data_IF_113981270534
#
_entry.id   IF_113981270534
#
_cell.length_a   1.000
_cell.length_b   1.000
_cell.length_c   1.000
_cell.angle_alpha   90.00
_cell.angle_beta   90.00
_cell.angle_gamma   90.00
#
_symmetry.space_group_name_H-M   'P 1'
#
loop_
_entity.id
_entity.type
_entity.pdbx_description
1 polymer ?
#
# COMPACT_ATOMS: atom_id res chain seq x y z
N UNK A 1 17.19 -15.86 13.34
CA UNK A 1 16.44 -14.39 14.31
C UNK A 1 15.48 -14.91 12.52
N UNK A 2 14.14 -15.56 12.88
CA UNK A 2 13.62 -15.22 11.39
C UNK A 2 12.90 -13.61 11.52
N UNK A 3 12.85 -13.19 10.56
CA UNK A 3 12.26 -11.88 10.37
C UNK A 3 11.22 -12.53 10.30
N UNK A 4 10.36 -11.61 10.85
CA UNK A 4 8.78 -11.59 11.27
C UNK A 4 8.33 -11.41 9.59
N UNK A 5 8.14 -12.27 9.04
CA UNK A 5 7.71 -12.42 7.54
C UNK A 5 5.74 -11.13 7.74
N UNK A 6 6.21 -10.83 6.79
CA UNK A 6 4.98 -9.59 6.21
C UNK A 6 3.77 -10.19 6.04
N UNK A 7 3.08 -10.32 6.61
CA UNK A 7 1.74 -11.21 6.38
C UNK A 7 1.11 -10.80 5.93
N UNK A 8 0.22 -9.34 6.00
CA UNK A 8 -0.04 -8.54 5.77
C UNK A 8 -0.42 -7.06 5.46
N UNK A 9 -0.10 -6.13 4.13
CA UNK A 9 0.66 -5.30 4.32
C UNK A 9 -0.69 -4.69 3.17
N UNK A 10 -0.98 -3.30 3.92
CA UNK A 10 -1.88 -2.51 3.70
C UNK A 10 -1.12 -1.61 2.62
N UNK A 11 -1.50 -0.88 1.11
CA UNK A 11 -1.30 0.15 0.40
C UNK A 11 -2.17 0.73 0.00
N UNK A 12 -2.11 2.14 0.26
CA UNK A 12 -3.19 3.21 0.06
C UNK A 12 -2.37 4.61 -0.52
N UNK A 13 -3.45 5.25 -1.20
CA UNK A 13 -3.20 6.60 -1.46
C UNK A 13 -3.29 7.80 -0.72
N UNK A 14 -2.78 8.56 0.11
CA UNK A 14 -3.14 10.07 0.39
C UNK A 14 -2.86 10.90 -0.39
N UNK A 15 -4.12 11.94 -0.80
CA UNK A 15 -4.00 13.07 -1.82
C UNK A 15 -4.93 13.32 -2.60
N UNK A 16 -4.55 14.47 -2.96
CA UNK A 16 -3.27 15.34 -2.85
C UNK A 16 -3.28 16.37 -1.88
N UNK A 17 -2.42 16.36 -1.16
CA UNK A 17 -2.08 17.39 0.22
C UNK A 17 -0.50 18.42 -0.66
N UNK A 18 -0.77 19.39 -0.43
CA UNK A 18 0.14 20.61 -1.51
C UNK A 18 0.88 20.01 -2.78
N UNK A 19 -0.45 19.35 -3.49
CA UNK A 19 0.01 19.24 -5.19
C UNK A 19 0.61 17.84 -5.03
N UNK A 20 0.73 17.12 -4.37
CA UNK A 20 1.76 15.83 -3.98
C UNK A 20 1.02 14.36 -3.65
N UNK A 21 1.03 13.54 -3.93
CA UNK A 21 0.43 12.45 -3.83
C UNK A 21 1.54 11.63 -2.78
N UNK A 22 0.66 10.63 -1.75
CA UNK A 22 1.77 9.77 -0.75
C UNK A 22 1.35 8.76 -0.87
N UNK A 23 1.85 7.76 -1.08
CA UNK A 23 1.86 6.50 -0.79
C UNK A 23 2.07 6.12 0.71
N UNK A 24 1.20 5.36 1.50
CA UNK A 24 0.82 4.96 2.25
C UNK A 24 1.26 3.50 2.58
N UNK A 25 2.28 2.69 3.33
CA UNK A 25 2.27 1.14 3.49
C UNK A 25 2.24 1.18 4.90
N UNK A 26 1.31 0.15 5.00
CA UNK A 26 1.51 -0.01 6.70
C UNK A 26 1.02 -1.69 6.90
N UNK A 27 1.93 -2.32 7.66
CA UNK A 27 1.75 -3.80 8.10
C UNK A 27 1.03 -4.00 9.03
N UNK A 28 -0.05 -4.62 9.11
CA UNK A 28 -0.94 -5.31 9.83
C UNK A 28 -0.87 -5.77 11.13
N UNK A 29 0.62 -6.40 10.81
CA UNK A 29 0.81 -7.57 12.09
C UNK A 29 2.22 -6.80 12.94
N UNK A 30 2.95 -5.65 12.91
CA UNK A 30 4.13 -4.95 12.93
C UNK A 30 3.56 -3.52 13.47
N UNK A 31 2.00 -3.23 13.17
CA UNK A 31 1.77 -1.59 12.78
C UNK A 31 2.76 -0.44 12.08
N UNK A 32 3.84 -1.28 11.57
CA UNK A 32 4.81 -0.26 10.78
C UNK A 32 4.02 -0.22 9.45
N UNK A 33 4.58 1.67 9.42
CA UNK A 33 3.80 2.46 8.40
C UNK A 33 5.08 3.41 7.76
N UNK A 34 5.09 3.05 6.51
CA UNK A 34 5.95 4.20 6.11
C UNK A 34 5.33 4.99 4.98
N UNK A 35 5.83 6.07 4.64
CA UNK A 35 4.68 7.33 4.29
C UNK A 35 5.87 7.85 3.11
N UNK A 36 5.30 7.78 1.75
CA UNK A 36 6.00 8.05 0.47
C UNK A 36 5.40 8.88 -0.30
N UNK A 37 6.27 10.52 -0.27
CA UNK A 37 5.47 11.39 -0.76
C UNK A 37 6.47 10.66 -2.35
N UNK A 38 5.14 11.11 -3.37
CA UNK A 38 5.05 10.64 -4.83
C UNK A 38 4.76 12.19 -5.70
N UNK A 39 6.03 12.98 -5.90
CA UNK A 39 5.94 13.77 -6.76
C UNK A 39 5.00 13.86 -8.15
N UNK A 40 4.85 12.45 -8.66
CA UNK A 40 4.27 11.81 -9.75
C UNK A 40 4.41 10.71 -9.60
N UNK A 41 2.91 10.75 -9.62
CA UNK A 41 1.93 8.89 -9.28
C UNK A 41 1.90 8.42 -10.50
N UNK A 42 3.01 8.19 -11.56
CA UNK A 42 3.00 6.97 -12.33
C UNK A 42 3.07 5.69 -12.29
N UNK A 43 2.57 4.98 -12.90
CA UNK A 43 2.81 3.89 -12.74
C UNK A 43 3.64 2.83 -12.35
N UNK A 44 4.66 2.93 -12.76
CA UNK A 44 5.86 2.71 -12.68
C UNK A 44 6.55 3.24 -11.43
N UNK A 45 6.46 4.20 -11.03
CA UNK A 45 6.41 4.70 -9.24
C UNK A 45 5.94 4.00 -8.59
N UNK A 46 4.87 3.32 -8.65
CA UNK A 46 3.83 2.91 -7.72
C UNK A 46 3.95 1.24 -7.61
N UNK A 47 5.01 0.49 -8.92
CA UNK A 47 5.58 -0.66 -8.55
C UNK A 47 6.88 -0.79 -7.73
N UNK A 48 7.35 0.05 -8.23
CA UNK A 48 9.05 0.24 -8.01
C UNK A 48 9.09 0.43 -6.78
N UNK A 49 8.46 1.54 -6.24
CA UNK A 49 8.53 1.92 -4.45
C UNK A 49 8.07 0.85 -3.67
N UNK A 50 6.93 -0.53 -3.84
CA UNK A 50 7.03 -1.43 -3.07
C UNK A 50 7.93 -2.66 -3.41
N UNK A 51 8.13 -2.68 -4.61
CA UNK A 51 9.22 -3.65 -4.72
C UNK A 51 10.57 -3.25 -4.33
N UNK A 52 10.94 -2.15 -3.85
CA UNK A 52 12.25 -1.69 -3.50
C UNK A 52 11.94 -2.28 -1.64
N UNK A 53 10.70 -1.60 -1.29
CA UNK A 53 10.69 -2.01 0.01
C UNK A 53 10.54 -3.31 0.52
N UNK A 54 9.73 -4.68 -0.24
CA UNK A 54 9.91 -5.56 -0.46
C UNK A 54 11.07 -6.28 -0.15
N UNK A 55 11.78 -5.71 -1.41
CA UNK A 55 13.40 -6.40 -1.28
C UNK A 55 14.21 -6.28 0.46
N UNK A 56 13.87 -5.02 0.84
CA UNK A 56 14.37 -4.82 2.20
C UNK A 56 13.69 -5.61 3.63
N UNK A 57 12.55 -5.64 3.13
CA UNK A 57 11.80 -6.10 4.42
C UNK A 57 11.96 -7.56 4.35
N UNK A 58 11.25 -7.84 3.24
CA UNK A 58 10.56 -9.59 2.64
C UNK A 58 9.51 -9.46 1.49
N UNK A 59 9.16 -10.13 1.34
CA UNK A 59 7.50 -10.20 0.13
C UNK A 59 6.65 -10.50 1.07
N UNK A 60 5.31 -9.77 1.45
CA UNK A 60 4.29 -9.93 1.75
C UNK A 60 3.57 -11.07 1.38
N UNK A 61 2.78 -11.97 1.93
CA UNK A 61 2.22 -13.48 1.68
C UNK A 61 1.04 -12.46 0.88
N UNK A 62 0.07 -11.41 1.54
CA UNK A 62 -1.25 -11.05 0.95
C UNK A 62 -0.77 -9.09 1.13
N UNK A 63 -1.19 -8.52 -0.27
CA UNK A 63 -0.91 -7.28 -0.52
C UNK A 63 -2.85 -6.92 -0.49
N UNK A 64 -3.12 -5.78 0.27
CA UNK A 64 -4.38 -5.32 0.63
C UNK A 64 -4.26 -4.30 -0.42
N UNK A 65 -4.65 -3.32 -1.48
CA UNK A 65 -4.85 -2.25 -1.95
C UNK A 65 -6.13 -1.50 -1.74
N UNK A 66 -6.80 -0.32 -2.04
CA UNK A 66 -8.11 0.27 -2.36
C UNK A 66 -8.34 0.29 -3.75
N UNK A 67 -9.43 0.26 -3.96
CA UNK A 67 -10.06 -0.25 -5.61
C UNK A 67 -9.63 1.04 -6.33
N UNK A 68 -8.34 1.94 -6.07
CA UNK A 68 -7.87 3.19 -7.03
C UNK A 68 -7.83 2.67 -8.01
N UNK A 69 -8.50 2.97 -9.20
CA UNK A 69 -7.51 3.39 -10.51
C UNK A 69 -5.63 3.00 -10.98
N UNK A 70 -5.41 3.74 -10.16
CA UNK A 70 -3.84 3.23 -9.84
C UNK A 70 -2.95 1.88 -9.62
N UNK A 71 -4.10 0.96 -8.60
CA UNK A 71 -3.90 -0.01 -8.65
C UNK A 71 -4.19 -1.73 -9.63
N UNK A 72 -5.25 -0.73 -9.79
CA UNK A 72 -6.11 -1.97 -11.00
C UNK A 72 -5.21 -2.36 -12.38
N UNK A 73 -3.91 -1.35 -12.55
CA UNK A 73 -3.48 -1.51 -13.63
C UNK A 73 -2.70 -3.25 -13.80
N UNK A 74 -2.63 -3.00 -15.09
CA UNK A 74 -2.16 -4.59 -15.55
C UNK A 74 -0.35 -5.24 -15.11
N UNK A 75 0.29 -3.78 -14.77
CA UNK A 75 1.48 -4.16 -13.98
C UNK A 75 1.83 -4.48 -12.80
N UNK A 76 0.77 -3.84 -12.35
CA UNK A 76 1.04 -4.38 -10.24
C UNK A 76 0.59 -5.95 -10.10
N UNK A 77 -0.42 -6.00 -11.45
CA UNK A 77 -0.85 -7.25 -11.17
C UNK A 77 -0.21 -8.30 -11.60
N UNK A 78 1.11 -7.87 -12.58
CA UNK A 78 1.84 -8.81 -13.15
C UNK A 78 2.74 -9.05 -12.00
N UNK A 79 3.69 -7.54 -11.28
CA UNK A 79 4.28 -7.64 -10.60
C UNK A 79 3.90 -8.66 -9.16
N UNK A 80 2.31 -8.40 -8.74
CA UNK A 80 2.20 -9.28 -7.97
C UNK A 80 2.36 -10.72 -7.92
N UNK A 81 2.17 -11.14 -9.12
CA UNK A 81 1.77 -12.70 -9.69
C UNK A 81 3.38 -12.83 -9.95
N UNK A 82 3.86 -12.36 -10.69
CA UNK A 82 5.95 -12.81 -10.84
C UNK A 82 5.89 -12.54 -9.19
N UNK A 83 5.84 -12.41 -8.24
CA UNK A 83 6.51 -12.61 -6.82
C UNK A 83 5.73 -13.26 -5.82
N UNK A 84 4.73 -14.00 -6.37
CA UNK A 84 4.00 -14.74 -5.71
C UNK A 84 3.51 -14.24 -4.43
N UNK A 85 2.77 -12.55 -4.81
CA UNK A 85 1.64 -11.99 -3.36
C UNK A 85 0.50 -12.34 -3.92
N UNK A 86 -0.10 -12.28 -3.03
CA UNK A 86 -1.74 -12.68 -3.10
C UNK A 86 -1.97 -11.09 -2.68
N UNK A 87 -2.36 -10.27 -4.42
CA UNK A 87 -3.37 -9.38 -4.34
C UNK A 87 -5.09 -9.57 -4.11
N UNK A 88 -5.24 -8.06 -2.74
CA UNK A 88 -6.56 -8.45 -2.83
C UNK A 88 -6.67 -6.55 -3.10
N UNK A 89 -8.30 -6.61 -3.19
CA UNK A 89 -8.78 -5.34 -3.41
C UNK A 89 -9.80 -4.71 -2.05
N UNK A 90 -9.27 -4.28 -1.28
CA UNK A 90 -10.18 -3.68 -0.28
C UNK A 90 -11.39 -2.79 -1.03
N UNK A 91 -12.49 -3.51 -0.11
CA UNK A 91 -13.75 -2.84 -0.76
C UNK A 91 -14.26 -1.75 -0.79
N UNK A 92 -15.04 -0.91 -1.11
CA UNK A 92 -14.72 0.44 -1.71
C UNK A 92 -16.28 1.17 -0.31
N UNK A 93 -16.54 0.60 0.17
CA UNK A 93 -17.35 0.64 1.14
C UNK A 93 -17.33 0.12 2.72
N UNK A 94 -16.00 0.62 3.27
CA UNK A 94 -15.70 0.51 4.94
C UNK A 94 -15.12 1.48 5.18
N UNK A 95 -16.49 2.42 6.08
CA UNK A 95 -16.19 3.58 6.93
C UNK A 95 -14.56 3.75 7.64
N UNK A 96 -14.39 2.20 7.91
CA UNK A 96 -12.98 1.98 8.65
C UNK A 96 -11.87 1.87 7.97
N UNK A 97 -11.57 2.24 6.66
CA UNK A 97 -10.41 1.94 5.64
C UNK A 97 -10.06 3.43 5.50
N UNK A 98 -10.69 4.12 5.86
CA UNK A 98 -10.51 5.76 5.78
C UNK A 98 -8.85 5.94 6.77
N UNK A 99 -7.87 5.55 6.07
CA UNK A 99 -6.65 6.84 7.10
C UNK A 99 -7.19 7.73 7.63
N UNK A 100 -8.50 8.48 6.77
CA UNK A 100 -8.61 9.93 7.50
C UNK A 100 -9.06 9.59 9.15
N UNK A 101 -9.26 8.30 10.14
CA UNK A 101 -9.91 8.06 11.01
C UNK A 101 -8.82 8.29 11.74
N UNK A 102 -7.79 9.30 11.89
CA UNK A 102 -7.21 9.35 12.90
C UNK A 102 -7.29 11.33 13.38
N UNK A 103 -8.08 11.71 12.37
CA UNK A 103 -8.73 13.01 12.65
C UNK A 103 -9.98 12.98 12.88
N UNK A 104 -10.80 12.23 13.42
CA UNK A 104 -12.13 12.34 13.21
C UNK A 104 -12.86 11.66 14.38
N UNK A 105 -11.98 11.64 15.56
CA UNK A 105 -12.67 11.72 17.13
C UNK A 105 -11.63 12.27 18.14
N UNK A 106 -11.79 13.45 17.87
CA UNK A 106 -11.93 15.05 18.59
C UNK A 106 -12.86 15.35 18.59
N UNK A 107 -14.31 15.38 19.12
CA UNK A 107 -15.59 15.76 19.84
C UNK A 107 -16.45 15.07 20.60
#
# INVERSE_FOLDING_TARGET
MAQETLTRTHVDFAGPLMNSMFLVVVDAHSKWTEIISLSNATSITIISIPGNLFARFGLPEQLVTHNGTQFSLNEFKSFTRSNGIKHTFSPPYHPATKINGLGERME
#
